data_IF_593198614317
#
_entry.id   IF_593198614317
#
_cell.length_a   1.000
_cell.length_b   1.000
_cell.length_c   1.000
_cell.angle_alpha   90.00
_cell.angle_beta   90.00
_cell.angle_gamma   90.00
#
_symmetry.space_group_name_H-M   'P 1'
#
loop_
_entity.id
_entity.type
_entity.pdbx_description
1 polymer ?
#
# COMPACT_ATOMS: atom_id res chain seq x y z
N UNK A 1 -16.10 -12.33 -17.51
CA UNK A 1 -14.93 -11.96 -16.43
C UNK A 1 -14.90 -13.21 -15.72
N UNK A 2 -13.87 -13.48 -14.71
CA UNK A 2 -13.05 -14.35 -14.69
C UNK A 2 -13.36 -14.13 -12.75
N UNK A 3 -14.20 -15.30 -12.39
CA UNK A 3 -14.53 -15.27 -10.85
C UNK A 3 -13.39 -14.94 -9.89
N UNK A 4 -13.36 -14.41 -9.00
CA UNK A 4 -12.57 -14.12 -7.70
C UNK A 4 -12.74 -15.18 -7.03
N UNK A 5 -11.60 -15.70 -6.91
CA UNK A 5 -11.58 -17.16 -6.04
C UNK A 5 -10.69 -16.40 -4.51
N UNK A 6 -11.11 -17.22 -3.59
CA UNK A 6 -10.49 -16.54 -2.10
C UNK A 6 -10.17 -17.69 -1.34
N UNK A 7 -9.07 -17.60 -0.42
CA UNK A 7 -8.13 -18.86 -0.05
C UNK A 7 -7.84 -18.53 1.62
N UNK A 8 -8.22 -18.90 2.48
CA UNK A 8 -8.21 -18.98 3.58
C UNK A 8 -7.10 -19.87 4.48
N UNK A 9 -6.33 -18.62 5.30
CA UNK A 9 -5.62 -19.31 6.34
C UNK A 9 -6.18 -19.53 7.27
N UNK A 10 -6.52 -20.60 8.80
CA UNK A 10 -6.05 -20.76 9.85
C UNK A 10 -5.14 -21.20 10.69
N UNK A 11 -5.35 -20.36 11.89
CA UNK A 11 -4.21 -20.77 12.72
C UNK A 11 -4.37 -20.27 13.61
N UNK A 12 -4.27 -20.93 15.05
CA UNK A 12 -4.52 -20.19 16.48
C UNK A 12 -4.85 -19.17 16.86
N UNK A 13 -3.69 -17.92 16.05
CA UNK A 13 -3.92 -16.61 16.28
C UNK A 13 -4.31 -15.84 15.25
N UNK A 14 -5.61 -16.66 14.74
CA UNK A 14 -5.98 -15.76 13.74
C UNK A 14 -6.53 -16.24 12.25
N UNK A 15 -7.16 -15.71 11.60
CA UNK A 15 -7.24 -16.36 9.95
C UNK A 15 -6.84 -14.65 8.58
N UNK A 16 -6.75 -15.46 8.17
CA UNK A 16 -6.27 -14.65 6.57
C UNK A 16 -6.83 -14.91 5.52
N UNK A 17 -7.57 -14.02 4.59
CA UNK A 17 -8.53 -14.52 3.63
C UNK A 17 -6.86 -13.95 2.02
N UNK A 18 -6.81 -14.79 1.74
CA UNK A 18 -6.24 -13.69 0.05
C UNK A 18 -7.52 -14.50 -1.16
N UNK A 19 -7.28 -13.34 -2.14
CA UNK A 19 -7.86 -13.69 -3.09
C UNK A 19 -7.07 -13.71 -4.41
N UNK A 20 -7.97 -14.00 -5.45
CA UNK A 20 -7.17 -14.38 -6.69
C UNK A 20 -6.63 -13.14 -7.84
N UNK A 21 -7.26 -12.07 -7.38
CA UNK A 21 -7.48 -11.15 -8.20
C UNK A 21 -6.14 -9.99 -7.13
N UNK A 22 -5.59 -9.44 -7.94
CA UNK A 22 -4.19 -8.65 -7.39
C UNK A 22 -3.29 -9.29 -6.30
N UNK A 23 -3.48 -10.83 -6.24
CA UNK A 23 -3.16 -11.34 -4.90
C UNK A 23 -3.34 -10.89 -3.10
N UNK A 24 -4.60 -10.26 -3.45
CA UNK A 24 -4.90 -9.35 -2.05
C UNK A 24 -5.69 -9.47 -0.81
N UNK A 25 -4.32 -9.85 -0.16
CA UNK A 25 -4.63 -10.40 1.30
C UNK A 25 -5.87 -9.44 2.09
N UNK A 26 -6.39 -9.84 2.36
CA UNK A 26 -7.48 -9.25 3.11
C UNK A 26 -9.28 -9.96 2.99
N UNK A 27 -9.36 -10.07 4.01
CA UNK A 27 -9.49 -9.84 5.49
C UNK A 27 -8.96 -10.53 6.10
N UNK A 28 -7.94 -9.87 7.13
CA UNK A 28 -7.05 -10.15 7.96
C UNK A 28 -7.59 -10.24 9.83
N UNK A 29 -7.88 -11.29 10.25
CA UNK A 29 -8.27 -11.18 11.98
C UNK A 29 -6.92 -11.76 12.46
N UNK A 30 -7.26 -11.04 13.59
CA UNK A 30 -5.85 -11.55 14.59
C UNK A 30 -6.19 -11.58 15.83
N UNK A 31 -6.01 -13.12 16.33
CA UNK A 31 -6.81 -12.84 18.14
C UNK A 31 -5.73 -12.62 18.99
N UNK A 32 -6.25 -11.60 20.04
CA UNK A 32 -5.38 -10.72 21.14
C UNK A 32 -5.97 -11.98 22.57
N UNK A 33 -6.59 -12.82 22.31
CA UNK A 33 -6.93 -13.56 23.98
C UNK A 33 -8.26 -13.04 23.90
N UNK A 34 -8.81 -13.35 24.69
CA UNK A 34 -10.00 -13.38 25.39
C UNK A 34 -11.27 -13.03 25.31
N UNK A 35 -11.32 -13.60 23.76
CA UNK A 35 -12.35 -13.25 22.98
C UNK A 35 -12.26 -12.10 22.33
N UNK A 36 -11.12 -11.22 22.54
CA UNK A 36 -10.65 -10.00 21.68
C UNK A 36 -10.24 -10.26 20.14
N UNK A 37 -10.25 -9.77 19.49
CA UNK A 37 -9.36 -9.60 18.37
C UNK A 37 -9.95 -8.48 16.99
N UNK A 38 -8.74 -8.50 16.15
CA UNK A 38 -9.18 -6.84 15.43
C UNK A 38 -8.67 -7.61 13.78
N UNK A 39 -9.38 -6.97 13.43
CA UNK A 39 -9.34 -7.12 11.75
C UNK A 39 -8.67 -5.55 11.04
N UNK A 40 -7.45 -5.56 11.06
CA UNK A 40 -6.68 -4.17 10.57
C UNK A 40 -6.92 -3.96 9.18
N UNK A 41 -7.00 -5.16 8.20
CA UNK A 41 -6.68 -4.42 7.11
C UNK A 41 -8.40 -3.96 5.93
N UNK A 42 -8.02 -3.17 5.16
CA UNK A 42 -9.17 -2.43 4.92
C UNK A 42 -10.18 -3.37 3.98
N UNK A 43 -11.39 -3.55 3.75
CA UNK A 43 -11.95 -3.79 2.94
C UNK A 43 -13.04 -2.92 2.58
N UNK A 44 -12.69 -2.44 1.29
CA UNK A 44 -13.73 -1.36 0.60
C UNK A 44 -15.32 -2.03 0.48
N UNK A 45 -16.13 -0.62 0.54
CA UNK A 45 -17.13 -0.69 1.24
C UNK A 45 -18.40 -1.29 -0.26
N UNK A 46 -17.78 -1.16 -1.28
CA UNK A 46 -18.33 -1.45 -2.63
C UNK A 46 -18.51 -3.16 -2.60
N UNK A 47 -17.91 -4.16 -1.89
CA UNK A 47 -17.66 -5.24 -2.54
C UNK A 47 -16.84 -5.71 -3.50
N UNK A 48 -17.33 -6.57 -4.37
CA UNK A 48 -17.26 -7.28 -5.28
C UNK A 48 -18.00 -6.65 -6.58
N UNK A 49 -17.50 -5.60 -6.88
CA UNK A 49 -18.45 -5.34 -8.08
C UNK A 49 -18.05 -5.19 -9.45
N UNK A 50 -18.45 -6.15 -10.19
CA UNK A 50 -17.84 -5.90 -11.74
C UNK A 50 -17.72 -5.19 -12.70
N UNK A 51 -18.56 -4.13 -12.44
CA UNK A 51 -18.64 -2.72 -13.24
C UNK A 51 -16.97 -2.03 -13.30
N UNK A 52 -16.65 -2.28 -12.39
CA UNK A 52 -14.91 -1.51 -12.09
C UNK A 52 -13.98 -2.79 -12.57
N UNK A 53 -13.10 -2.13 -13.33
CA UNK A 53 -11.75 -2.93 -13.50
C UNK A 53 -10.49 -3.15 -12.64
N UNK A 54 -9.69 -4.32 -12.71
CA UNK A 54 -8.67 -4.67 -11.64
C UNK A 54 -8.76 -4.46 -10.28
N UNK A 55 -8.30 -3.89 -10.10
CA UNK A 55 -8.12 -3.50 -8.27
C UNK A 55 -8.98 -2.82 -7.96
N UNK A 56 -9.74 -2.10 -8.38
CA UNK A 56 -10.95 -1.18 -7.96
C UNK A 56 -12.18 -2.17 -7.94
N UNK A 57 -12.18 -3.21 -9.12
CA UNK A 57 -13.52 -4.52 -8.92
C UNK A 57 -13.77 -4.61 -7.30
N UNK A 58 -12.75 -5.57 -6.09
CA UNK A 58 -12.96 -5.76 -5.29
C UNK A 58 -11.68 -5.75 -4.21
N UNK A 59 -11.30 -4.10 -3.68
CA UNK A 59 -10.00 -3.60 -3.41
C UNK A 59 -10.40 -3.98 -2.11
N UNK A 60 -8.87 -4.33 -1.76
CA UNK A 60 -8.81 -5.06 0.27
C UNK A 60 -7.40 -4.94 0.40
N UNK A 61 -7.26 -4.98 1.93
CA UNK A 61 -6.38 -5.04 2.82
C UNK A 61 -4.48 -5.05 1.94
N UNK A 62 -3.99 -5.76 1.74
CA UNK A 62 -2.49 -5.55 1.19
C UNK A 62 -2.27 -6.93 -0.30
N UNK A 63 -1.06 -5.75 -0.87
CA UNK A 63 -1.10 -6.23 -2.35
C UNK A 63 -0.16 -5.74 -2.93
N UNK A 64 1.40 -6.47 -3.52
CA UNK A 64 2.09 -5.94 -4.18
C UNK A 64 2.02 -5.22 -5.41
N UNK A 65 3.05 -4.13 -5.33
CA UNK A 65 2.67 -2.99 -6.58
C UNK A 65 4.01 -3.29 -7.62
N UNK A 66 4.02 -3.44 -8.69
CA UNK A 66 5.13 -3.82 -9.33
C UNK A 66 5.03 -4.03 -10.96
N UNK A 67 5.47 -2.62 -11.66
CA UNK A 67 5.57 -1.60 -11.19
C UNK A 67 5.31 -0.51 -10.23
N UNK A 68 4.93 -0.12 -8.84
CA UNK A 68 4.47 1.08 -8.33
C UNK A 68 4.01 1.67 -8.92
N UNK A 69 3.23 2.71 -8.85
CA UNK A 69 2.38 4.58 -9.14
C UNK A 69 1.38 4.12 -9.69
N UNK A 70 1.06 5.33 -10.34
CA UNK A 70 -0.43 5.38 -11.24
C UNK A 70 0.32 5.42 -12.82
N UNK A 71 -0.36 5.26 -13.60
CA UNK A 71 -0.51 4.74 -15.22
C UNK A 71 -0.71 5.98 -15.88
N UNK A 72 -0.89 7.47 -15.02
CA UNK A 72 -1.05 8.72 -15.79
C UNK A 72 -0.42 9.60 -14.77
N UNK A 73 -0.16 10.81 -15.63
CA UNK A 73 0.46 11.80 -14.43
C UNK A 73 -0.49 12.79 -13.76
N UNK A 74 -0.40 13.21 -12.48
CA UNK A 74 -1.51 13.95 -12.10
C UNK A 74 -1.82 15.33 -13.09
N UNK A 75 -2.77 15.57 -12.43
CA UNK A 75 -2.90 17.02 -12.98
C UNK A 75 -2.88 18.05 -12.41
N UNK A 76 -1.94 19.61 -12.41
CA UNK A 76 -1.47 20.24 -11.32
C UNK A 76 0.22 20.16 -11.59
N UNK A 77 1.00 19.22 -12.20
CA UNK A 77 2.39 19.29 -11.76
C UNK A 77 2.92 20.60 -12.51
N UNK A 78 3.74 21.09 -11.82
CA UNK A 78 4.65 22.12 -12.34
C UNK A 78 5.56 21.58 -13.48
N UNK A 79 5.93 22.89 -14.19
CA UNK A 79 6.60 22.45 -15.87
C UNK A 79 8.00 21.47 -15.36
N UNK A 80 9.09 21.89 -14.24
CA UNK A 80 9.84 20.99 -13.66
C UNK A 80 9.97 19.74 -13.42
N UNK A 81 8.93 19.15 -13.48
CA UNK A 81 8.75 17.54 -13.54
C UNK A 81 8.18 16.98 -14.78
N UNK A 82 9.41 16.31 -15.43
CA UNK A 82 9.20 15.82 -16.63
C UNK A 82 8.38 14.41 -16.75
N UNK A 83 7.60 14.54 -17.39
CA UNK A 83 6.62 13.63 -17.69
C UNK A 83 7.42 11.95 -18.74
N UNK A 84 7.15 11.06 -18.15
CA UNK A 84 6.88 9.57 -18.81
C UNK A 84 5.86 8.92 -19.07
N UNK A 85 6.00 8.42 -20.20
CA UNK A 85 4.88 6.88 -20.40
C UNK A 85 5.20 5.97 -19.93
N UNK A 86 4.19 5.40 -19.21
CA UNK A 86 4.39 3.99 -18.47
C UNK A 86 3.56 3.58 -19.46
N UNK A 87 4.50 1.70 -19.21
CA UNK A 87 4.64 0.71 -20.22
C UNK A 87 3.36 0.38 -20.36
N UNK A 88 2.35 0.22 -19.41
CA UNK A 88 1.19 -0.28 -19.22
C UNK A 88 0.19 0.75 -18.90
N UNK A 89 -1.26 0.33 -18.55
CA UNK A 89 -2.27 1.18 -17.82
C UNK A 89 -3.07 0.96 -16.56
N UNK A 90 -2.29 -0.11 -16.09
CA UNK A 90 -2.54 -0.78 -14.97
C UNK A 90 -2.21 0.18 -13.18
N UNK A 91 -3.11 0.93 -13.08
CA UNK A 91 -2.43 1.29 -11.92
C UNK A 91 -1.62 0.34 -11.12
N UNK A 92 -0.34 0.98 -10.26
CA UNK A 92 0.13 0.14 -9.26
C UNK A 92 0.64 -1.54 -9.97
N UNK A 93 0.43 -1.19 -11.29
CA UNK A 93 1.39 -2.78 -12.20
C UNK A 93 0.41 -3.88 -12.82
N UNK A 94 0.73 -4.61 -13.47
CA UNK A 94 -0.37 -5.94 -13.84
C UNK A 94 -0.32 -6.54 -12.73
N UNK A 95 0.55 -6.80 -11.63
CA UNK A 95 0.38 -8.10 -10.61
C UNK A 95 -0.89 -7.44 -9.41
N UNK A 96 -1.12 -6.46 -9.30
CA UNK A 96 -2.20 -5.63 -8.70
C UNK A 96 -3.66 -5.41 -9.27
N UNK A 97 -3.97 -6.06 -10.73
CA UNK A 97 -5.14 -5.73 -11.52
C UNK A 97 -5.47 -7.28 -12.04
N UNK A 98 -4.76 -8.61 -12.03
CA UNK A 98 -5.12 -9.23 -12.68
C UNK A 98 -4.91 -10.69 -11.85
N UNK A 99 -6.24 -11.55 -11.94
CA UNK A 99 -5.67 -12.61 -11.21
C UNK A 99 -4.95 -13.30 -11.37
N UNK A 100 -3.71 -13.84 -9.71
CA UNK A 100 -3.01 -14.98 -8.91
C UNK A 100 -3.73 -16.25 -9.32
N UNK A 101 -2.65 -17.06 -9.23
CA UNK A 101 -3.04 -18.71 -9.39
C UNK A 101 -2.59 -19.28 -8.22
N UNK A 102 -3.15 -19.87 -6.97
CA UNK A 102 -2.86 -20.81 -6.24
C UNK A 102 -1.89 -22.06 -6.72
N UNK A 103 -0.33 -21.62 -6.09
CA UNK A 103 0.06 -22.87 -6.23
C UNK A 103 0.53 -23.74 -5.25
N UNK A 104 0.28 -23.32 -4.14
CA UNK A 104 0.42 -24.51 -2.82
C UNK A 104 -0.19 -23.80 -1.54
N UNK A 105 -0.87 -24.65 -0.83
CA UNK A 105 -1.52 -24.41 0.68
C UNK A 105 -1.45 -25.24 1.60
N UNK A 106 -0.65 -24.78 2.64
CA UNK A 106 -0.30 -25.87 4.01
C UNK A 106 -1.20 -25.74 4.74
N UNK A 107 -1.16 -26.05 6.18
CA UNK A 107 -2.00 -25.61 7.51
C UNK A 107 -1.43 -24.50 8.04
N UNK A 108 -0.20 -23.60 7.53
CA UNK A 108 0.66 -22.53 7.56
C UNK A 108 0.73 -21.55 6.74
N UNK A 109 0.46 -21.79 6.00
CA UNK A 109 1.04 -20.90 4.47
C UNK A 109 -0.09 -20.81 3.14
N UNK A 110 0.55 -19.73 2.31
CA UNK A 110 -0.33 -19.85 1.30
C UNK A 110 0.66 -19.44 -0.23
N UNK A 111 1.25 -20.07 -0.83
CA UNK A 111 1.65 -19.62 -2.15
C UNK A 111 1.06 -19.27 -3.19
N UNK A 112 1.06 -18.14 -3.54
CA UNK A 112 0.60 -17.65 -5.33
C UNK A 112 1.30 -17.50 -6.40
N UNK A 113 1.49 -17.53 -7.25
CA UNK A 113 2.35 -16.83 -8.89
C UNK A 113 1.65 -16.23 -9.51
N UNK A 114 1.65 -15.06 -10.52
CA UNK A 114 1.19 -14.63 -11.51
C UNK A 114 2.51 -14.68 -12.42
N UNK A 115 2.33 -14.94 -13.50
CA UNK A 115 3.09 -14.25 -15.04
C UNK A 115 2.77 -13.39 -15.41
N UNK A 116 3.67 -12.57 -16.03
CA UNK A 116 3.60 -11.40 -16.40
C UNK A 116 3.54 -11.58 -18.04
N UNK A 117 2.69 -10.75 -18.77
CA UNK A 117 2.92 -11.07 -20.48
C UNK A 117 4.18 -11.08 -20.85
N UNK A 118 4.29 -11.54 -22.08
CA UNK A 118 5.21 -11.87 -22.23
C UNK A 118 6.63 -11.12 -22.73
N UNK A 119 6.25 -9.34 -23.53
CA UNK A 119 6.77 -8.69 -24.04
C UNK A 119 7.39 -7.31 -22.70
N UNK A 120 6.87 -7.63 -21.65
CA UNK A 120 6.95 -6.97 -20.40
C UNK A 120 8.67 -7.61 -20.14
N UNK A 121 9.10 -6.68 -19.14
CA UNK A 121 10.35 -7.13 -18.09
C UNK A 121 10.23 -8.08 -17.22
N UNK A 122 9.15 -7.89 -16.28
CA UNK A 122 8.68 -9.09 -15.33
C UNK A 122 8.35 -9.98 -15.82
N UNK A 123 9.01 -11.31 -15.57
CA UNK A 123 8.72 -12.60 -15.78
C UNK A 123 7.66 -12.88 -15.04
N UNK A 124 7.62 -12.93 -13.95
CA UNK A 124 6.82 -13.30 -12.75
C UNK A 124 6.78 -12.91 -11.33
N UNK A 125 5.65 -13.04 -10.62
CA UNK A 125 5.50 -12.56 -9.38
C UNK A 125 5.42 -14.05 -8.59
N UNK A 126 6.00 -14.31 -7.69
CA UNK A 126 5.27 -15.53 -6.11
C UNK A 126 5.24 -14.49 -4.97
N UNK A 127 3.71 -14.57 -4.54
CA UNK A 127 4.22 -14.37 -3.00
C UNK A 127 3.83 -15.85 -2.18
N UNK A 128 4.40 -15.17 -0.93
CA UNK A 128 4.27 -16.54 -0.09
C UNK A 128 3.94 -15.76 1.34
N UNK A 129 2.65 -16.27 1.95
CA UNK A 129 1.70 -15.73 3.21
C UNK A 129 1.98 -16.53 4.13
N UNK A 130 2.78 -16.78 4.81
CA UNK A 130 3.36 -17.53 6.48
C UNK A 130 2.59 -16.98 7.89
N UNK A 131 1.63 -18.00 8.24
CA UNK A 131 1.07 -17.70 9.68
C UNK A 131 1.75 -18.12 10.65
N UNK A 132 2.41 -17.52 11.38
CA UNK A 132 3.30 -17.74 12.69
C UNK A 132 2.06 -18.61 13.75
N UNK A 133 2.49 -20.12 13.73
CA UNK A 133 1.91 -21.24 14.46
C UNK A 133 1.78 -20.12 15.97
N UNK A 134 2.61 -19.35 16.67
CA UNK A 134 3.13 -19.19 18.13
C UNK A 134 2.51 -17.93 18.17
N UNK A 135 2.20 -16.99 17.21
CA UNK A 135 1.66 -15.39 17.66
C UNK A 135 0.64 -14.62 16.42
N UNK A 136 -0.12 -13.77 17.09
CA UNK A 136 -1.08 -12.96 16.08
C UNK A 136 -0.11 -12.00 14.77
N UNK A 137 0.26 -12.88 13.71
CA UNK A 137 1.58 -12.43 13.10
C UNK A 137 1.83 -13.28 11.28
N UNK A 138 1.68 -12.33 11.12
CA UNK A 138 1.67 -12.81 9.19
C UNK A 138 2.94 -12.46 8.90
N UNK A 139 3.86 -13.50 8.01
CA UNK A 139 5.10 -13.35 7.32
C UNK A 139 4.82 -13.49 6.08
N UNK A 140 5.42 -12.23 5.00
CA UNK A 140 4.81 -12.18 3.81
C UNK A 140 6.10 -11.87 3.07
N UNK A 141 6.72 -13.09 1.92
CA UNK A 141 7.37 -12.56 0.99
C UNK A 141 7.04 -12.59 -0.37
N UNK A 142 7.30 -11.77 -1.35
CA UNK A 142 7.50 -11.55 -2.58
C UNK A 142 8.33 -11.67 -3.74
N UNK A 143 8.78 -12.82 -4.43
CA UNK A 143 9.96 -13.30 -5.02
C UNK A 143 9.54 -12.60 -6.29
N UNK A 144 10.49 -11.48 -6.77
CA UNK A 144 10.26 -11.27 -8.28
C UNK A 144 11.44 -11.30 -8.67
N UNK A 145 10.78 -12.22 -10.76
CA UNK A 145 11.72 -12.57 -11.70
C UNK A 145 11.46 -11.35 -13.09
N UNK A 146 12.74 -11.63 -13.51
CA UNK A 146 12.67 -10.58 -14.71
C UNK A 146 13.25 -11.11 -15.93
N UNK A 147 12.68 -10.90 -17.50
CA UNK A 147 13.57 -11.28 -18.03
C UNK A 147 14.68 -10.55 -18.65
N UNK A 148 14.63 -9.47 -18.22
CA UNK A 148 16.43 -8.33 -18.33
C UNK A 148 16.40 -7.81 -17.48
N UNK A 149 17.68 -6.77 -17.51
CA UNK A 149 18.18 -6.48 -15.97
C UNK A 149 17.04 -5.09 -16.14
N UNK A 150 16.34 -4.80 -15.01
CA UNK A 150 15.50 -3.34 -14.72
C UNK A 150 16.13 -2.72 -13.98
N UNK A 151 15.66 -1.56 -13.51
CA UNK A 151 15.11 -0.57 -12.59
C UNK A 151 13.61 0.11 -12.35
N UNK A 152 12.94 -0.99 -11.62
CA UNK A 152 11.62 -0.55 -11.52
C UNK A 152 10.76 -0.05 -10.22
N UNK A 153 10.05 1.20 -10.16
CA UNK A 153 9.29 1.54 -8.54
C UNK A 153 8.89 0.41 -8.20
N UNK A 154 8.44 0.20 -7.21
CA UNK A 154 8.04 -0.65 -6.46
C UNK A 154 7.93 -0.18 -4.77
N UNK A 155 6.25 -0.58 -4.16
CA UNK A 155 5.73 -0.89 -3.42
C UNK A 155 5.21 -1.65 -2.58
N UNK A 156 4.95 -2.25 -1.73
CA UNK A 156 3.97 -2.85 -1.18
C UNK A 156 2.77 -2.31 -0.77
N UNK A 157 1.32 -2.33 -0.49
CA UNK A 157 0.05 -1.62 -0.31
C UNK A 157 -0.28 -2.04 0.61
N UNK A 158 0.21 -2.63 2.04
CA UNK A 158 -0.96 -2.55 3.18
C UNK A 158 -1.71 -1.07 3.27
N UNK A 159 -2.81 -1.82 3.32
CA UNK A 159 -3.57 -0.49 3.18
C UNK A 159 -5.42 -0.54 4.90
N UNK A 160 -4.74 -0.24 5.38
CA UNK A 160 -5.52 -0.52 6.82
C UNK A 160 -6.82 0.21 7.20
N UNK A 161 -7.82 0.35 7.77
CA UNK A 161 -8.89 0.60 8.26
C UNK A 161 -9.52 1.34 8.58
N UNK A 162 -9.83 2.38 8.58
CA UNK A 162 -9.69 3.50 9.60
C UNK A 162 -11.58 3.34 10.22
N UNK A 163 -12.35 2.80 11.33
CA UNK A 163 -12.79 2.61 11.78
C UNK A 163 -13.74 4.10 12.20
N UNK A 164 -14.87 4.08 12.96
CA UNK A 164 -15.21 5.68 13.38
C UNK A 164 -15.25 5.51 14.88
N UNK A 165 -14.27 4.85 16.16
CA UNK A 165 -13.94 5.22 16.99
C UNK A 165 -12.65 5.19 16.32
N UNK A 166 -11.49 5.22 15.50
CA UNK A 166 -10.33 6.17 15.09
C UNK A 166 -9.79 4.92 15.80
N UNK A 167 -8.43 5.47 14.82
CA UNK A 167 -7.30 5.12 14.47
C UNK A 167 -5.97 6.04 14.59
N UNK A 168 -4.97 5.90 15.83
CA UNK A 168 -3.71 6.54 15.64
C UNK A 168 -2.65 5.95 15.30
N UNK A 169 -2.01 7.04 14.50
CA UNK A 169 -0.79 6.80 13.52
C UNK A 169 0.18 7.12 14.89
N UNK A 170 1.03 6.14 15.03
CA UNK A 170 2.21 6.15 16.01
C UNK A 170 3.47 6.42 14.91
N UNK A 171 3.26 5.99 13.78
CA UNK A 171 4.43 5.78 12.60
C UNK A 171 5.21 5.13 13.26
N UNK A 172 6.58 5.74 12.49
CA UNK A 172 8.28 5.34 12.82
C UNK A 172 8.85 6.38 13.12
N UNK A 173 10.60 5.99 13.45
CA UNK A 173 11.25 7.11 13.31
C UNK A 173 11.87 7.29 11.77
N UNK A 174 11.75 8.60 11.34
CA UNK A 174 12.09 8.99 9.70
C UNK A 174 13.13 10.27 9.83
N UNK A 175 13.14 10.90 8.52
CA UNK A 175 13.93 11.86 8.09
C UNK A 175 12.99 13.03 8.05
N UNK A 176 12.57 12.68 7.09
CA UNK A 176 11.53 13.65 6.67
C UNK A 176 9.85 13.32 5.54
N UNK A 177 9.00 14.44 5.95
CA UNK A 177 7.72 14.29 5.68
C UNK A 177 7.49 15.17 3.93
N UNK A 178 7.11 14.60 3.35
CA UNK A 178 6.90 15.05 1.78
C UNK A 178 5.59 15.13 1.20
N UNK A 179 4.73 16.26 0.78
CA UNK A 179 3.46 16.52 0.36
C UNK A 179 3.72 16.12 -1.34
N UNK A 180 2.65 15.10 -1.45
CA UNK A 180 2.21 15.11 -3.15
C UNK A 180 2.62 16.22 -3.93
N UNK A 181 3.20 16.32 -5.07
CA UNK A 181 3.62 17.28 -5.86
C UNK A 181 2.87 18.20 -6.93
N UNK A 182 1.51 17.62 -7.00
CA UNK A 182 0.39 17.70 -6.95
C UNK A 182 -1.11 18.11 -6.13
N UNK A 183 -1.96 18.62 -6.25
CA UNK A 183 -3.55 17.93 -5.84
C UNK A 183 -3.63 16.20 -5.76
N UNK A 184 -3.64 16.00 -4.66
CA UNK A 184 -4.28 14.13 -5.25
C UNK A 184 -5.55 14.14 -5.76
N UNK A 185 -6.89 14.54 -5.16
CA UNK A 185 -7.97 15.08 -6.06
C UNK A 185 -8.08 16.55 -5.50
N UNK A 186 -8.53 17.03 -6.98
CA UNK A 186 -8.17 18.21 -7.12
C UNK A 186 -9.60 18.50 -6.42
N UNK A 187 -9.36 19.96 -5.42
CA UNK A 187 -10.70 20.50 -5.26
C UNK A 187 -11.09 20.03 -3.71
N UNK A 188 -10.67 18.79 -3.46
CA UNK A 188 -10.89 17.77 -2.92
C UNK A 188 -9.89 17.89 -1.48
N UNK A 189 -8.56 17.65 -1.79
CA UNK A 189 -7.12 17.83 -1.15
C UNK A 189 -7.18 19.27 -0.21
N UNK A 190 -6.41 18.56 0.83
CA UNK A 190 -5.92 20.42 1.93
C UNK A 190 -5.15 20.40 2.07
N UNK A 191 -4.03 19.58 1.81
CA UNK A 191 -2.31 19.60 2.23
C UNK A 191 -1.83 20.28 1.06
N UNK A 192 -1.25 21.26 0.94
CA UNK A 192 -0.38 22.27 0.07
C UNK A 192 0.84 21.48 -0.45
N UNK A 193 0.64 21.17 -2.06
CA UNK A 193 1.32 20.03 -3.21
C UNK A 193 2.97 20.89 -2.79
N UNK A 194 3.69 19.56 -3.30
CA UNK A 194 5.07 19.79 -2.97
C UNK A 194 5.84 20.69 -1.83
N UNK A 195 5.70 20.44 -0.08
CA UNK A 195 5.95 20.75 0.51
C UNK A 195 6.92 19.74 1.35
N UNK A 196 7.41 20.06 2.46
CA UNK A 196 8.67 19.53 3.13
C UNK A 196 7.91 19.59 4.89
N UNK A 197 7.51 18.68 5.67
CA UNK A 197 7.18 19.12 6.98
C UNK A 197 8.04 17.94 7.61
N UNK A 198 7.78 18.23 9.43
CA UNK A 198 8.72 17.48 9.66
C UNK A 198 7.88 16.45 11.05
N UNK A 199 6.73 16.85 10.78
CA UNK A 199 5.45 15.77 11.67
C UNK A 199 4.32 16.02 10.90
N UNK A 200 3.38 14.50 10.95
CA UNK A 200 2.20 14.56 10.73
C UNK A 200 1.36 15.66 11.28
N UNK A 201 1.34 15.94 12.26
CA UNK A 201 0.48 16.94 13.22
C UNK A 201 0.26 18.31 12.56
N UNK A 202 1.37 18.99 12.04
CA UNK A 202 1.70 20.18 11.68
C UNK A 202 1.40 20.86 9.94
N UNK A 203 0.72 19.70 8.99
CA UNK A 203 0.99 19.45 7.49
C UNK A 203 0.52 21.06 6.67
N UNK A 204 0.75 21.93 6.23
CA UNK A 204 0.65 22.50 5.84
C UNK A 204 -0.63 22.82 5.21
N UNK A 205 -1.80 23.95 4.94
CA UNK A 205 -2.73 23.68 4.27
C UNK A 205 -2.82 25.47 3.81
N UNK A 206 -3.73 25.41 2.96
CA UNK A 206 -4.08 27.10 2.27
C UNK A 206 -4.86 27.76 3.37
N UNK A 207 -5.36 27.62 4.57
CA UNK A 207 -6.09 28.04 5.85
C UNK A 207 -5.87 27.68 7.29
N UNK A 208 -4.23 27.57 7.16
CA UNK A 208 -3.39 26.57 8.88
C UNK A 208 -2.05 25.45 8.12
N UNK A 209 -2.89 24.83 9.40
CA UNK A 209 -2.44 23.10 9.02
C UNK A 209 -3.18 22.24 9.56
N UNK A 210 -2.95 20.83 9.50
CA UNK A 210 -3.81 19.71 8.89
C UNK A 210 -2.91 18.70 10.03
N UNK A 211 -3.41 18.28 11.16
CA UNK A 211 -3.02 16.76 11.87
C UNK A 211 -3.50 15.95 11.49
N UNK A 212 -2.47 14.81 10.65
CA UNK A 212 -3.11 13.45 10.24
C UNK A 212 -2.79 12.50 10.86
N UNK A 213 -2.73 12.52 11.93
CA UNK A 213 -2.28 11.54 13.25
C UNK A 213 -3.33 10.88 13.64
N UNK A 214 -4.60 11.23 13.93
CA UNK A 214 -5.72 10.25 14.46
C UNK A 214 -6.44 10.41 13.05
N UNK A 215 -6.97 9.40 12.73
CA UNK A 215 -7.93 9.08 11.74
C UNK A 215 -9.58 8.91 12.20
N UNK A 216 -10.52 8.63 11.59
CA UNK A 216 -10.93 9.57 10.45
C UNK A 216 -10.64 11.09 10.57
N UNK A 217 -10.54 11.61 9.84
CA UNK A 217 -10.42 13.44 9.71
C UNK A 217 -11.91 14.09 9.84
N UNK A 218 -11.61 15.34 10.53
CA UNK A 218 -12.95 15.58 10.77
C UNK A 218 -13.76 16.50 9.13
N UNK A 219 -12.75 16.47 8.44
CA UNK A 219 -12.92 16.92 7.10
C UNK A 219 -12.58 15.92 5.82
N UNK A 220 -13.64 16.01 5.39
CA UNK A 220 -13.33 14.99 3.61
C UNK A 220 -12.12 15.69 2.87
N UNK A 221 -11.36 14.73 2.35
CA UNK A 221 -10.20 14.78 1.87
C UNK A 221 -9.04 13.75 1.14
N UNK A 222 -8.68 13.52 0.61
CA UNK A 222 -7.78 12.77 -0.24
C UNK A 222 -6.21 13.09 0.07
N UNK A 223 -5.47 12.23 0.25
CA UNK A 223 -3.98 13.08 0.71
C UNK A 223 -3.09 11.33 0.14
N UNK A 224 -1.93 12.41 -0.06
CA UNK A 224 -0.88 11.02 -0.10
C UNK A 224 0.77 11.99 -0.03
N UNK A 225 1.70 11.07 1.41
CA UNK A 225 2.42 11.92 1.83
C UNK A 225 2.99 10.93 1.39
N UNK A 226 4.60 11.35 1.63
CA UNK A 226 6.03 10.18 1.45
C UNK A 226 6.87 10.46 2.76
N UNK A 227 6.72 9.40 3.47
CA UNK A 227 7.83 9.58 4.77
C UNK A 227 8.76 9.01 4.35
N UNK A 228 10.23 9.75 4.27
CA UNK A 228 11.23 9.91 3.73
C UNK A 228 12.11 9.08 4.95
N UNK A 229 12.56 7.97 4.63
CA UNK A 229 14.00 6.92 5.26
C UNK A 229 13.54 6.64 6.80
N UNK A 230 11.93 6.15 6.38
CA UNK A 230 11.22 5.41 7.78
C UNK A 230 12.40 4.06 8.23
N UNK A 231 12.02 4.08 9.20
CA UNK A 231 12.52 2.79 10.54
C UNK A 231 11.65 1.76 11.05
N UNK A 232 11.47 0.77 10.60
CA UNK A 232 10.23 0.05 10.97
C UNK A 232 10.53 -0.49 12.68
N UNK A 233 9.44 -1.06 13.00
CA UNK A 233 7.97 -1.17 12.60
C UNK A 233 7.31 0.16 12.66
N UNK A 234 6.38 0.35 11.40
CA UNK A 234 5.70 1.45 11.05
C UNK A 234 4.26 1.02 12.36
N UNK A 235 3.95 1.69 13.02
CA UNK A 235 3.21 1.27 14.32
C UNK A 235 1.33 2.00 14.35
N UNK A 236 0.34 1.54 14.07
CA UNK A 236 -0.87 1.73 14.03
C UNK A 236 -1.85 1.33 15.32
N UNK A 237 -2.03 2.58 15.81
CA UNK A 237 -3.36 2.05 17.31
C UNK A 237 -4.39 2.19 17.10
N UNK A 238 -5.02 1.04 17.31
CA UNK A 238 -6.00 0.71 17.64
C UNK A 238 -6.78 0.87 19.12
N UNK A 239 -7.38 1.95 20.08
CA UNK A 239 -7.35 1.87 21.07
C UNK A 239 -8.72 1.17 21.39
N UNK A 240 -9.30 1.60 20.56
CA UNK A 240 -11.11 0.66 21.04
C UNK A 240 -10.89 -0.77 20.61
N UNK A 241 -10.12 -1.43 20.07
CA UNK A 241 -9.54 -2.73 20.17
C UNK A 241 -8.17 -3.15 21.40
N UNK A 242 -8.43 -2.06 22.05
CA UNK A 242 -6.82 -2.12 22.60
C UNK A 242 -5.99 -3.11 21.90
N UNK A 243 -5.18 -2.25 21.12
CA UNK A 243 -4.07 -3.34 19.88
C UNK A 243 -3.78 -2.22 19.41
N UNK A 244 -1.87 -2.84 19.28
CA UNK A 244 -1.11 -1.69 18.34
C UNK A 244 -0.82 -2.89 17.24
N UNK A 245 -1.11 -2.35 16.06
CA UNK A 245 -0.62 -3.00 14.83
C UNK A 245 0.55 -2.56 14.14
N UNK A 246 1.39 -3.62 13.99
CA UNK A 246 2.67 -3.03 13.39
C UNK A 246 3.01 -3.95 12.18
N UNK A 247 3.68 -3.15 11.03
CA UNK A 247 4.17 -3.28 9.80
C UNK A 247 5.94 -3.22 9.78
N UNK A 248 6.14 -4.18 10.06
CA UNK A 248 8.05 -4.99 9.24
C UNK A 248 8.40 -4.65 8.03
N UNK A 249 9.62 -4.36 7.87
CA UNK A 249 9.80 -4.81 6.46
C UNK A 249 11.25 -4.19 6.57
N UNK A 250 11.85 -4.48 5.50
CA UNK A 250 13.60 -3.98 5.02
C UNK A 250 13.43 -2.67 4.25
N UNK A 251 14.05 -1.88 5.42
CA UNK A 251 14.02 -0.11 4.94
C UNK A 251 15.22 0.04 3.86
N UNK A 252 16.10 -1.38 3.98
CA UNK A 252 17.32 -0.63 3.00
C UNK A 252 16.90 -0.43 1.73
N UNK A 253 15.93 -2.14 1.50
CA UNK A 253 14.92 -1.86 0.41
C UNK A 253 14.27 -0.76 -0.16
N UNK A 254 13.57 -0.80 0.69
CA UNK A 254 12.56 -0.23 0.83
C UNK A 254 11.85 1.02 1.80
N UNK A 255 12.86 2.32 1.42
CA UNK A 255 13.62 3.55 2.29
C UNK A 255 12.47 4.22 3.03
N UNK A 256 11.53 4.51 2.12
CA UNK A 256 10.53 4.95 2.83
C UNK A 256 8.68 4.38 3.12
N UNK A 257 7.65 5.16 3.36
CA UNK A 257 6.48 4.51 3.89
C UNK A 257 5.83 5.51 3.34
N UNK A 258 5.29 5.30 2.15
CA UNK A 258 3.94 6.14 1.24
C UNK A 258 2.13 6.02 2.23
N UNK A 259 1.64 7.50 2.60
CA UNK A 259 0.57 7.49 3.44
C UNK A 259 -0.02 7.76 2.43
N UNK A 260 -1.22 6.78 2.18
CA UNK A 260 -2.70 7.13 1.45
C UNK A 260 -3.59 7.10 2.25
N UNK A 261 -4.01 8.34 2.37
CA UNK A 261 -4.88 8.80 3.43
C UNK A 261 -6.40 9.23 2.12
N UNK A 262 -7.11 7.71 2.75
CA UNK A 262 -8.75 8.03 2.09
C UNK A 262 -9.48 9.07 2.75
N UNK A 263 -10.09 9.49 3.37
CA UNK A 263 -11.20 10.40 4.16
C UNK A 263 -12.51 10.65 3.69
N UNK A 264 -13.25 9.72 2.66
CA UNK A 264 -14.67 10.42 2.10
C UNK A 264 -14.73 11.40 1.01
N UNK A 265 -13.14 11.80 0.70
CA UNK A 265 -13.39 13.04 -0.02
C UNK A 265 -13.81 12.61 -1.66
N UNK A 266 -13.81 11.34 -1.84
CA UNK A 266 -14.28 11.03 -3.25
C UNK A 266 -15.65 10.75 -3.56
N UNK A 267 -16.61 11.88 -4.35
CA UNK A 267 -17.43 11.67 -4.28
C UNK A 267 -18.28 10.43 -5.74
N UNK A 268 -17.44 10.43 -6.52
CA UNK A 268 -17.58 9.74 -7.87
C UNK A 268 -17.77 8.42 -7.22
N UNK A 269 -18.16 6.97 -7.85
CA UNK A 269 -18.66 5.90 -7.62
C UNK A 269 -16.89 5.13 -7.96
N UNK A 270 -16.97 4.42 -7.47
CA UNK A 270 -17.44 4.00 -6.43
C UNK A 270 -17.28 4.14 -5.15
N UNK A 271 -16.41 5.01 -4.98
CA UNK A 271 -16.03 5.73 -3.63
C UNK A 271 -17.10 6.06 -2.60
N UNK A 272 -17.68 6.88 -3.72
CA UNK A 272 -19.39 7.42 -3.22
C UNK A 272 -19.66 8.51 -1.81
N UNK A 273 -17.95 8.72 -1.00
CA UNK A 273 -17.55 9.23 0.23
C UNK A 273 -18.06 8.57 1.20
N UNK A 274 -17.39 7.06 0.80
CA UNK A 274 -17.70 5.81 2.10
C UNK A 274 -16.31 5.13 1.73
N UNK A 275 -15.07 5.64 1.50
CA UNK A 275 -13.93 5.06 1.50
C UNK A 275 -13.26 5.75 2.59
N UNK A 276 -13.39 5.01 3.98
CA UNK A 276 -12.07 5.40 4.80
C UNK A 276 -11.17 4.28 5.39
N UNK A 277 -9.63 4.73 5.08
CA UNK A 277 -8.49 4.01 4.77
C UNK A 277 -7.24 4.72 4.34
N UNK A 278 -6.26 3.35 5.24
CA UNK A 278 -5.13 4.57 5.49
C UNK A 278 -4.21 3.34 5.17
N UNK A 279 -3.34 3.51 3.49
CA UNK A 279 -2.56 2.94 3.04
C UNK A 279 -1.09 3.72 3.56
N UNK A 280 -0.36 2.60 4.20
CA UNK A 280 1.16 2.53 4.56
C UNK A 280 1.56 1.70 3.54
N UNK A 281 2.63 2.07 2.66
CA UNK A 281 3.06 1.15 1.76
C UNK A 281 4.73 1.63 1.56
N UNK A 282 5.43 0.65 2.57
CA UNK A 282 7.01 0.51 2.19
C UNK A 282 7.05 0.70 0.79
N UNK A 283 7.85 1.46 0.35
CA UNK A 283 8.34 1.88 -0.90
C UNK A 283 9.50 2.32 -1.06
N UNK A 284 9.98 2.25 -2.77
CA UNK A 284 11.24 3.19 -3.03
C UNK A 284 10.58 3.62 -4.56
N UNK A 285 10.09 4.62 -4.74
CA UNK A 285 9.75 4.69 -5.98
C UNK A 285 9.64 6.51 -5.32
N UNK A 286 9.35 7.32 -6.39
CA UNK A 286 9.09 8.78 -6.41
C UNK A 286 8.01 9.10 -5.91
N UNK A 287 6.79 9.05 -4.80
CA UNK A 287 5.45 8.60 -4.38
C UNK A 287 5.14 7.64 -5.12
N UNK A 288 3.48 7.74 -5.51
CA UNK A 288 3.20 6.93 -6.71
C UNK A 288 3.59 6.99 -8.37
N UNK A 289 4.67 7.65 -7.83
CA UNK A 289 4.40 8.97 -9.98
C UNK A 289 5.74 8.16 -10.80
N UNK A 290 6.81 7.10 -10.33
CA UNK A 290 8.04 6.98 -10.36
C UNK A 290 8.38 6.32 -11.97
N UNK A 291 6.81 5.80 -12.79
CA UNK A 291 6.45 5.56 -13.60
C UNK A 291 5.76 6.46 -14.63
N UNK A 292 5.90 7.99 -13.94
CA UNK A 292 5.28 8.19 -15.16
C UNK A 292 5.60 9.82 -14.78
N UNK A 293 6.70 10.13 -13.76
CA UNK A 293 7.40 11.57 -13.57
C UNK A 293 8.59 11.80 -12.89
N UNK A 294 9.58 12.03 -13.51
CA UNK A 294 10.91 12.29 -13.34
C UNK A 294 10.87 13.26 -12.07
N UNK A 295 11.22 13.29 -11.26
CA UNK A 295 11.55 14.72 -9.90
C UNK A 295 12.75 15.39 -10.81
N UNK A 296 12.96 16.60 -10.25
CA UNK A 296 13.87 17.66 -10.91
C UNK A 296 14.83 16.74 -9.80
N UNK A 297 16.34 17.51 -10.29
CA UNK A 297 17.45 16.25 -9.82
C UNK A 297 17.57 16.90 -8.39
N UNK A 298 17.20 18.16 -7.79
CA UNK A 298 17.31 18.78 -6.65
C UNK A 298 16.27 18.11 -5.78
N UNK A 299 15.26 17.45 -6.58
CA UNK A 299 14.15 16.96 -5.52
C UNK A 299 14.86 16.09 -4.28
N UNK A 300 13.96 16.44 -2.91
CA UNK A 300 14.68 15.44 -2.01
C UNK A 300 14.95 13.96 -2.11
N UNK A 301 13.62 13.62 -3.11
CA UNK A 301 13.38 12.15 -3.51
C UNK A 301 13.55 11.69 -4.62
N UNK A 302 14.56 12.70 -5.52
CA UNK A 302 14.79 12.41 -6.71
C UNK A 302 15.62 11.13 -7.02
N UNK A 303 16.63 10.29 -5.82
CA UNK A 303 16.95 9.50 -5.87
C UNK A 303 15.97 8.07 -5.94
N UNK A 304 15.04 8.41 -5.51
CA UNK A 304 13.97 7.13 -5.01
C UNK A 304 13.47 7.23 -6.84
N UNK A 305 14.51 6.30 -7.79
CA UNK A 305 14.00 5.46 -8.55
C UNK A 305 13.44 4.19 -8.72
N UNK A 306 13.50 3.16 -7.61
CA UNK A 306 13.21 1.98 -7.52
C UNK A 306 14.69 1.07 -7.15
N UNK A 307 13.96 -0.36 -7.50
CA UNK A 307 15.04 -1.37 -6.87
C UNK A 307 15.54 -1.86 -8.54
N UNK A 308 17.01 -1.95 -8.52
CA UNK A 308 17.62 -2.49 -9.68
C UNK A 308 17.22 -4.66 -9.35
N UNK A 309 16.76 -4.96 -10.47
CA UNK A 309 16.43 -6.55 -10.82
C UNK A 309 17.42 -6.76 -11.99
N UNK A 310 17.43 -8.11 -11.57
CA UNK A 310 18.55 -8.99 -12.75
C UNK A 310 18.05 -9.88 -12.82
N UNK A 311 18.43 -10.70 -14.01
CA UNK A 311 18.41 -11.86 -14.94
C UNK A 311 18.85 -12.91 -14.13
N UNK A 312 18.31 -13.98 -13.81
CA UNK A 312 18.81 -15.21 -13.17
C UNK A 312 19.35 -15.09 -11.56
N UNK A 313 18.59 -14.05 -10.89
CA UNK A 313 18.86 -13.44 -10.06
C UNK A 313 17.60 -13.44 -9.18
N UNK A 314 17.05 -13.94 -8.66
CA UNK A 314 15.16 -13.54 -8.12
C UNK A 314 15.37 -12.81 -7.01
N UNK A 315 15.11 -11.32 -7.03
CA UNK A 315 14.97 -10.66 -5.91
C UNK A 315 13.63 -10.95 -4.29
N UNK A 316 14.03 -11.39 -3.43
CA UNK A 316 13.04 -11.43 -2.38
C UNK A 316 12.46 -10.38 -1.06
N UNK A 317 11.69 -9.85 -1.43
CA UNK A 317 11.25 -9.08 -0.57
C UNK A 317 10.51 -9.32 0.76
N UNK A 318 10.65 -9.10 1.70
CA UNK A 318 10.19 -9.38 3.06
C UNK A 318 9.56 -8.38 3.93
N UNK A 319 8.40 -8.64 4.68
CA UNK A 319 7.39 -7.77 5.72
C UNK A 319 6.57 -8.86 6.24
N UNK A 320 5.91 -8.21 7.52
CA UNK A 320 5.37 -8.76 8.70
C UNK A 320 4.48 -7.56 8.82
N UNK A 321 3.48 -7.97 9.16
CA UNK A 321 1.97 -7.82 9.66
C UNK A 321 1.85 -8.63 11.01
N UNK A 322 1.87 -7.95 11.99
CA UNK A 322 1.65 -8.38 13.89
C UNK A 322 0.67 -7.32 14.62
N UNK A 323 -0.04 -8.39 15.51
CA UNK A 323 -0.41 -7.34 16.31
C UNK A 323 -0.12 -7.95 17.98
N UNK A 324 0.33 -6.47 18.67
CA UNK A 324 -0.06 -6.98 20.38
C UNK A 324 -1.38 -6.13 20.53
N UNK A 325 -1.61 -7.54 22.22
CA UNK A 325 -2.49 -5.89 22.96
C UNK A 325 -1.69 -4.86 23.56
N UNK A 326 -2.99 -4.14 24.30
CA UNK A 326 -2.28 -3.01 24.48
C UNK A 326 -2.45 -2.94 26.47
#
# INVERSE_FOLDING_TARGET
MNAITRWTLKWEHGEATIQSLGGMLGPVRFELGGGQGISPLHVAPWGDDARWPGLMRALRGEWPCLPFGTAQPPTGLTQDFELKKSSDDWNHGYGSNHPWQLVDQTSHALRLRIDYPENGEIESLERVIKANPDAPMLDVSLTVRVRREVVLPIALHPTFAVPVEGVEILGCPHQAIHSYPAPVEPGVSRILPDHTATSLTALPTGTGSLDVTLLPLKVATEEILQIAGCQPPFVLRYAASGADVLLDWNAEELPDALLWISNGGRTNAPWCGKNFALGVEPANSFFDLGRVVVPPANHPLATRSGLRFLVGKPRIIRYRISVRAM
#
